data_IF_209975116114
#
_entry.id   IF_209975116114
#
_cell.length_a   1.000
_cell.length_b   1.000
_cell.length_c   1.000
_cell.angle_alpha   90.00
_cell.angle_beta   90.00
_cell.angle_gamma   90.00
#
_symmetry.space_group_name_H-M   'P 1'
#
loop_
_entity.id
_entity.type
_entity.pdbx_description
1 polymer ?
#
# COMPACT_ATOMS: atom_id res chain seq x y z
N UNK A 1 -56.55 76.38 2.24
CA UNK A 1 -55.21 77.00 3.67
C UNK A 1 -54.11 77.32 3.16
N UNK A 2 -53.59 76.72 1.82
CA UNK A 2 -52.50 77.87 1.77
C UNK A 2 -52.22 79.42 1.06
N UNK A 3 -53.00 79.79 0.78
CA UNK A 3 -53.36 81.10 0.34
C UNK A 3 -53.14 82.31 1.28
N UNK A 4 -53.33 81.85 2.66
CA UNK A 4 -53.66 82.88 3.77
C UNK A 4 -51.88 82.86 4.71
N UNK A 5 -50.40 82.22 3.85
CA UNK A 5 -49.22 82.35 4.56
C UNK A 5 -48.62 83.33 4.12
N UNK A 6 -49.04 83.85 2.51
CA UNK A 6 -48.03 84.53 2.00
C UNK A 6 -48.31 85.95 2.09
N UNK A 7 -49.04 86.65 2.98
CA UNK A 7 -49.55 87.81 3.13
C UNK A 7 -48.76 88.54 4.28
N UNK A 8 -47.83 87.67 5.17
CA UNK A 8 -47.32 88.63 6.45
C UNK A 8 -45.83 88.68 5.83
N UNK A 9 -45.97 90.39 6.26
CA UNK A 9 -44.71 90.96 5.50
C UNK A 9 -43.37 90.47 5.90
N UNK A 10 -43.59 89.39 6.56
CA UNK A 10 -42.00 89.05 7.66
C UNK A 10 -41.80 87.38 7.09
N UNK A 11 -42.88 87.25 5.68
CA UNK A 11 -42.06 85.91 4.96
C UNK A 11 -40.75 85.95 4.27
N UNK A 12 -40.48 87.03 3.79
CA UNK A 12 -39.85 87.28 2.49
C UNK A 12 -38.11 87.60 2.93
N UNK A 13 -38.06 88.06 4.27
CA UNK A 13 -36.73 88.08 5.42
C UNK A 13 -36.67 86.74 5.75
N UNK A 14 -37.70 86.03 6.44
CA UNK A 14 -37.22 84.56 7.06
C UNK A 14 -37.08 83.92 5.80
N UNK A 15 -37.19 83.94 4.60
CA UNK A 15 -36.90 82.97 3.24
C UNK A 15 -35.34 83.41 2.73
N UNK A 16 -35.23 84.85 2.88
CA UNK A 16 -34.12 85.16 2.58
C UNK A 16 -32.68 84.65 3.57
N UNK A 17 -32.97 85.03 4.76
CA UNK A 17 -32.40 84.16 5.86
C UNK A 17 -31.74 82.93 5.96
N UNK A 18 -32.60 81.98 5.39
CA UNK A 18 -32.84 80.63 5.09
C UNK A 18 -31.71 79.94 4.20
N UNK A 19 -32.65 80.90 3.20
CA UNK A 19 -31.37 80.41 1.86
C UNK A 19 -29.81 81.20 1.93
N UNK A 20 -29.88 81.88 2.53
CA UNK A 20 -28.33 82.29 3.24
C UNK A 20 -27.31 81.42 4.21
N UNK A 21 -28.37 81.44 5.05
CA UNK A 21 -28.20 80.12 6.02
C UNK A 21 -27.68 78.89 5.08
N UNK A 22 -28.67 78.16 4.00
CA UNK A 22 -28.59 77.24 2.88
C UNK A 22 -26.96 77.71 2.40
N UNK A 23 -26.58 78.54 1.68
CA UNK A 23 -25.40 79.02 0.74
C UNK A 23 -24.30 79.17 2.26
N UNK A 24 -24.51 79.50 3.49
CA UNK A 24 -23.41 79.79 4.12
C UNK A 24 -22.84 77.83 4.99
N UNK A 25 -24.07 77.73 4.51
CA UNK A 25 -23.29 76.02 5.25
C UNK A 25 -24.02 74.80 4.10
N UNK A 26 -24.41 75.33 2.84
CA UNK A 26 -23.96 74.48 1.61
C UNK A 26 -22.76 74.48 0.86
N UNK A 27 -21.56 75.66 1.52
CA UNK A 27 -20.61 75.60 0.96
C UNK A 27 -20.02 75.02 1.95
N UNK A 28 -19.82 74.05 2.68
CA UNK A 28 -19.23 72.65 2.89
C UNK A 28 -18.72 72.26 1.81
N UNK A 29 -17.54 72.67 1.10
CA UNK A 29 -16.13 72.21 0.75
C UNK A 29 -15.98 70.74 0.90
N UNK A 30 -16.60 69.81 -0.04
CA UNK A 30 -16.31 68.14 0.43
C UNK A 30 -14.37 67.83 0.53
N UNK A 31 -13.83 68.71 1.27
CA UNK A 31 -12.70 68.37 1.61
C UNK A 31 -13.09 66.70 1.61
N UNK A 32 -12.40 66.02 0.62
CA UNK A 32 -11.67 64.70 0.65
C UNK A 32 -10.72 64.53 1.44
N UNK A 33 -10.89 64.23 2.51
CA UNK A 33 -9.86 64.10 3.68
C UNK A 33 -8.87 63.44 2.95
N UNK A 34 -7.36 63.83 2.15
CA UNK A 34 -6.35 63.56 2.15
C UNK A 34 -5.95 62.94 3.22
N UNK A 35 -6.18 61.56 2.80
CA UNK A 35 -5.73 60.48 3.98
C UNK A 35 -3.61 60.51 3.70
N UNK A 36 -3.19 60.80 4.72
CA UNK A 36 -1.87 60.76 4.75
C UNK A 36 -1.43 59.55 4.10
N UNK A 37 -0.52 59.30 3.13
CA UNK A 37 0.52 58.63 2.86
C UNK A 37 0.89 57.91 3.74
N UNK A 38 0.27 56.38 3.55
CA UNK A 38 1.17 55.44 4.70
C UNK A 38 2.38 55.04 3.80
N UNK A 39 3.46 55.48 4.52
CA UNK A 39 4.98 55.33 3.36
C UNK A 39 5.42 53.48 3.99
N UNK A 40 5.72 52.71 3.21
CA UNK A 40 6.71 51.59 3.30
C UNK A 40 8.09 51.48 2.64
N UNK A 41 8.71 51.20 3.22
CA UNK A 41 10.14 50.46 2.71
C UNK A 41 10.71 49.77 1.54
N UNK A 42 11.40 49.73 0.97
CA UNK A 42 11.64 49.02 -0.52
C UNK A 42 13.12 48.37 -0.05
N UNK A 43 12.63 46.44 0.21
CA UNK A 43 13.91 45.93 0.71
C UNK A 43 14.41 45.02 -0.27
N UNK A 44 15.80 44.66 0.32
CA UNK A 44 16.46 43.88 -0.41
C UNK A 44 16.18 42.69 0.43
N UNK A 45 15.92 41.52 -0.14
CA UNK A 45 14.86 40.04 0.54
C UNK A 45 14.89 39.06 -0.31
N UNK A 46 15.05 38.02 0.47
CA UNK A 46 14.49 36.73 -0.56
C UNK A 46 13.11 36.65 -0.48
N UNK A 47 12.39 36.65 -1.22
CA UNK A 47 10.95 36.12 -1.05
C UNK A 47 10.55 35.00 -1.96
N UNK A 48 10.34 33.98 -1.11
CA UNK A 48 9.81 32.33 -1.15
C UNK A 48 8.07 32.56 -1.63
N UNK A 49 7.59 31.80 -2.33
CA UNK A 49 6.02 31.85 -2.66
C UNK A 49 5.83 30.31 -2.50
N UNK A 50 4.48 29.87 -1.44
CA UNK A 50 4.72 28.84 -1.49
C UNK A 50 3.14 28.74 -1.65
N UNK A 51 2.96 27.31 -1.82
CA UNK A 51 1.38 26.44 -1.54
C UNK A 51 1.78 26.11 -0.01
N UNK A 52 0.29 25.93 0.70
CA UNK A 52 0.45 25.29 2.12
C UNK A 52 -0.75 24.28 2.25
N UNK A 53 -1.00 22.84 1.53
CA UNK A 53 -2.42 22.23 2.08
C UNK A 53 -1.84 21.20 3.24
N UNK A 54 -2.98 20.73 3.17
CA UNK A 54 -3.29 19.87 4.10
C UNK A 54 -2.97 18.43 3.51
N UNK A 55 -2.29 16.97 3.85
CA UNK A 55 -2.29 15.71 3.55
C UNK A 55 -2.47 15.06 4.72
N UNK A 56 -2.49 13.41 4.23
CA UNK A 56 -2.36 12.66 5.29
C UNK A 56 -0.49 11.71 5.60
N UNK A 57 -0.56 11.69 6.44
CA UNK A 57 0.76 10.82 6.26
C UNK A 57 0.55 9.28 6.05
N UNK A 58 1.70 8.90 5.24
CA UNK A 58 1.31 7.31 4.85
C UNK A 58 2.93 6.49 4.78
N UNK A 59 2.79 5.31 4.90
CA UNK A 59 4.30 4.65 4.73
C UNK A 59 4.28 4.74 2.93
N UNK A 60 5.58 4.88 2.85
CA UNK A 60 5.93 4.24 1.29
C UNK A 60 5.74 2.95 0.49
N UNK A 61 6.19 2.35 1.90
CA UNK A 61 5.98 0.91 1.55
C UNK A 61 5.03 0.43 2.69
N UNK A 62 4.01 -0.39 2.31
CA UNK A 62 3.08 -1.63 3.25
C UNK A 62 2.56 -2.51 2.77
N UNK A 63 2.60 -3.78 3.37
CA UNK A 63 2.67 -5.06 2.97
C UNK A 63 1.39 -5.85 3.62
N UNK A 64 0.66 -5.74 2.33
CA UNK A 64 -0.60 -6.39 2.85
C UNK A 64 -1.08 -7.58 2.98
N UNK A 65 -1.95 -7.99 3.73
CA UNK A 65 -1.76 -9.66 4.21
C UNK A 65 -3.13 -9.97 4.32
N UNK A 66 -3.69 -10.82 3.38
CA UNK A 66 -4.62 -11.42 2.86
C UNK A 66 -5.04 -13.08 3.24
N UNK A 67 -6.14 -13.24 3.33
CA UNK A 67 -6.24 -14.50 3.13
C UNK A 67 -5.74 -15.51 1.58
N UNK A 68 -5.24 -16.87 1.98
CA UNK A 68 -5.37 -17.82 0.50
C UNK A 68 -5.91 -17.30 -0.59
N UNK A 69 -6.01 -17.10 -2.04
CA UNK A 69 -7.09 -16.85 -2.95
C UNK A 69 -7.73 -18.45 -3.06
N UNK A 70 -6.53 -19.56 -2.80
CA UNK A 70 -7.06 -20.50 -3.50
C UNK A 70 -8.14 -21.58 -2.80
N UNK A 71 -8.78 -20.97 -1.76
CA UNK A 71 -9.85 -21.36 -0.60
C UNK A 71 -11.38 -20.82 -1.05
N UNK A 72 -11.95 -21.48 -1.22
CA UNK A 72 -13.50 -21.50 -2.00
C UNK A 72 -14.21 -21.63 -0.42
N UNK A 73 -14.14 -21.56 0.67
CA UNK A 73 -14.58 -21.85 1.81
C UNK A 73 -14.50 -20.17 2.60
N UNK A 74 -15.79 -20.31 3.42
CA UNK A 74 -15.86 -18.91 4.42
C UNK A 74 -14.85 -19.56 5.06
N UNK A 75 -13.40 -18.70 5.53
CA UNK A 75 -12.66 -18.72 6.62
C UNK A 75 -13.14 -17.72 7.56
N UNK A 76 -13.60 -18.17 8.79
CA UNK A 76 -13.78 -17.32 9.98
C UNK A 76 -12.51 -17.14 10.57
N UNK A 77 -11.90 -16.04 11.00
CA UNK A 77 -11.04 -15.01 12.02
C UNK A 77 -11.47 -15.86 13.34
N UNK A 78 -10.32 -16.81 14.16
CA UNK A 78 -10.42 -16.73 15.36
C UNK A 78 -9.66 -16.27 16.55
N UNK A 79 -8.49 -15.74 15.91
CA UNK A 79 -7.45 -14.93 16.51
C UNK A 79 -6.87 -13.77 16.12
N UNK A 80 -6.18 -12.78 16.15
CA UNK A 80 -5.68 -11.43 15.82
C UNK A 80 -5.03 -10.73 16.89
N UNK A 81 -3.75 -10.63 16.64
CA UNK A 81 -2.88 -9.58 16.82
C UNK A 81 -3.65 -8.00 17.20
N UNK A 82 -3.89 -7.29 18.69
CA UNK A 82 -4.51 -5.72 18.39
C UNK A 82 -3.81 -5.26 17.28
N UNK A 83 -4.97 -4.22 17.21
CA UNK A 83 -4.43 -3.18 16.09
C UNK A 83 -3.47 -2.33 16.72
N UNK A 84 -2.57 -1.79 16.52
CA UNK A 84 -1.79 -0.69 17.04
C UNK A 84 0.15 -1.66 17.66
N UNK A 85 -0.37 -2.78 17.47
CA UNK A 85 0.60 -3.53 17.87
C UNK A 85 2.08 -3.58 16.90
N UNK A 86 3.73 -3.06 17.99
CA UNK A 86 4.86 -3.45 16.80
C UNK A 86 5.07 -4.73 16.86
N UNK A 87 5.54 -5.72 15.69
CA UNK A 87 5.38 -6.60 15.31
C UNK A 87 7.15 -6.85 14.47
N UNK A 88 7.11 -7.81 14.83
CA UNK A 88 8.65 -8.10 13.97
C UNK A 88 8.42 -9.24 12.65
N UNK A 89 9.54 -9.32 11.89
CA UNK A 89 9.26 -10.49 10.93
C UNK A 89 8.96 -11.74 11.94
N UNK A 90 8.08 -12.54 11.45
CA UNK A 90 7.67 -14.02 11.81
C UNK A 90 7.14 -14.12 13.31
N UNK A 91 6.49 -13.02 13.61
CA UNK A 91 5.16 -13.14 14.66
C UNK A 91 4.04 -13.28 14.00
N UNK A 92 3.12 -13.81 15.21
CA UNK A 92 1.74 -14.34 14.75
C UNK A 92 0.87 -12.71 14.23
N UNK A 93 -0.03 -12.95 13.61
CA UNK A 93 -0.77 -11.79 12.98
C UNK A 93 -2.37 -12.20 13.11
N UNK A 94 -2.38 -13.68 12.40
CA UNK A 94 -4.16 -13.52 12.30
C UNK A 94 -4.12 -15.32 11.87
N UNK A 95 -5.12 -15.68 13.11
CA UNK A 95 -5.39 -17.56 12.67
C UNK A 95 -6.75 -17.31 12.40
N UNK A 96 -6.84 -18.19 11.29
CA UNK A 96 -8.39 -18.56 10.73
C UNK A 96 -8.93 -19.88 11.43
N UNK A 97 -10.00 -20.26 11.28
CA UNK A 97 -10.43 -21.27 11.61
C UNK A 97 -10.02 -22.80 10.46
N UNK A 98 -9.26 -23.31 11.78
CA UNK A 98 -8.83 -24.94 10.64
C UNK A 98 -9.23 -26.18 10.87
N UNK A 99 -10.27 -25.68 11.86
CA UNK A 99 -10.97 -27.46 12.45
C UNK A 99 -11.45 -28.84 11.21
N UNK A 100 -11.62 -28.09 10.20
CA UNK A 100 -12.71 -28.58 8.89
C UNK A 100 -11.16 -29.06 8.44
N UNK A 101 -9.80 -28.80 8.41
CA UNK A 101 -8.96 -29.15 8.05
C UNK A 101 -7.76 -30.05 8.64
N UNK A 102 -8.14 -29.94 10.26
CA UNK A 102 -7.49 -30.50 10.96
C UNK A 102 -8.40 -31.83 11.25
N UNK A 103 -9.71 -32.40 11.05
CA UNK A 103 -10.39 -33.34 10.78
C UNK A 103 -9.96 -34.63 9.86
N UNK A 104 -9.83 -33.67 8.66
CA UNK A 104 -9.44 -34.03 6.83
C UNK A 104 -7.99 -34.85 7.52
N UNK A 105 -7.05 -33.88 8.22
CA UNK A 105 -5.73 -34.59 8.24
C UNK A 105 -5.42 -35.86 9.04
N UNK A 106 -6.32 -35.42 10.20
CA UNK A 106 -6.45 -36.94 10.81
C UNK A 106 -7.15 -38.20 9.90
N UNK A 107 -7.93 -38.15 9.39
CA UNK A 107 -8.57 -39.18 8.45
C UNK A 107 -7.35 -39.28 7.07
N UNK A 108 -6.70 -38.46 6.75
CA UNK A 108 -5.85 -38.95 5.77
C UNK A 108 -4.71 -39.44 6.51
N UNK A 109 -4.09 -39.26 7.81
CA UNK A 109 -2.82 -39.64 8.55
C UNK A 109 -3.30 -41.44 8.72
N UNK A 110 -4.29 -41.40 9.11
CA UNK A 110 -5.08 -42.85 9.68
C UNK A 110 -4.84 -43.42 8.62
N UNK A 111 -5.56 -43.07 7.52
CA UNK A 111 -5.42 -44.11 6.04
C UNK A 111 -4.25 -44.36 5.79
N UNK A 112 -3.44 -43.35 6.05
CA UNK A 112 -1.78 -43.52 5.47
C UNK A 112 -1.30 -44.53 6.62
N UNK A 113 -1.57 -44.44 7.64
CA UNK A 113 -1.12 -45.55 8.75
C UNK A 113 -1.65 -46.99 8.33
N UNK A 114 -2.80 -46.98 8.08
CA UNK A 114 -3.61 -48.20 7.30
C UNK A 114 -2.67 -48.99 6.33
N UNK A 115 -2.16 -47.90 5.45
CA UNK A 115 -1.32 -48.49 4.15
C UNK A 115 -0.38 -48.57 4.51
N UNK A 116 0.59 -47.92 5.79
CA UNK A 116 1.60 -48.70 6.19
C UNK A 116 2.02 -49.95 6.37
N UNK A 117 0.64 -50.50 7.57
CA UNK A 117 0.73 -51.31 8.55
C UNK A 117 0.42 -52.48 6.95
N UNK A 118 -0.67 -52.59 6.02
CA UNK A 118 -0.52 -53.47 4.99
C UNK A 118 0.69 -53.94 4.38
N UNK A 119 1.05 -52.76 3.87
CA UNK A 119 2.73 -52.51 3.68
C UNK A 119 3.91 -53.62 3.91
N UNK A 120 3.58 -53.64 5.54
CA UNK A 120 4.32 -54.32 6.53
C UNK A 120 4.13 -55.73 6.19
N UNK A 121 2.71 -55.53 6.62
CA UNK A 121 2.22 -57.28 6.49
C UNK A 121 2.14 -57.95 5.22
N UNK A 122 2.04 -57.28 4.04
CA UNK A 122 2.51 -58.07 2.77
C UNK A 122 3.88 -58.20 2.81
N UNK A 123 4.55 -57.27 3.06
CA UNK A 123 6.45 -58.34 2.99
C UNK A 123 6.52 -58.97 3.70
N UNK A 124 5.89 -59.61 4.73
CA UNK A 124 6.24 -60.13 5.85
C UNK A 124 5.67 -61.31 5.48
N UNK A 125 4.29 -61.87 4.46
CA UNK A 125 3.45 -62.92 3.84
C UNK A 125 4.54 -63.16 2.55
N UNK A 126 5.19 -62.04 2.03
CA UNK A 126 5.98 -62.48 0.41
C UNK A 126 7.55 -62.80 1.15
N UNK A 127 8.15 -62.62 2.05
CA UNK A 127 9.28 -63.41 2.81
C UNK A 127 9.20 -64.76 3.15
N UNK A 128 7.90 -64.96 3.80
CA UNK A 128 7.59 -66.39 4.18
C UNK A 128 7.28 -67.00 3.12
N UNK A 129 6.44 -66.52 2.30
CA UNK A 129 6.42 -67.53 0.42
C UNK A 129 7.62 -67.55 -0.06
N UNK A 130 8.58 -66.70 -0.04
CA UNK A 130 9.77 -66.88 -0.51
C UNK A 130 10.61 -67.65 0.44
N UNK A 131 10.75 -67.81 1.45
CA UNK A 131 11.36 -69.11 2.18
C UNK A 131 10.91 -70.04 1.82
N UNK A 132 9.55 -70.40 1.45
CA UNK A 132 9.44 -71.71 1.04
C UNK A 132 9.66 -72.17 0.01
N UNK A 133 9.45 -70.85 -0.92
CA UNK A 133 9.84 -71.90 -2.10
C UNK A 133 11.26 -71.90 -2.56
N UNK A 134 12.09 -71.36 -1.86
CA UNK A 134 13.68 -71.62 -1.65
C UNK A 134 13.99 -73.03 -1.07
N UNK A 135 13.38 -73.01 -0.11
CA UNK A 135 12.99 -74.79 0.68
C UNK A 135 12.54 -75.64 -0.80
N UNK A 136 11.85 -75.19 -1.53
CA UNK A 136 11.03 -76.32 -2.52
C UNK A 136 12.72 -76.72 -3.67
N UNK A 137 13.15 -75.83 -3.88
CA UNK A 137 14.71 -75.31 -5.07
C UNK A 137 15.57 -76.24 -4.01
N UNK A 138 15.92 -75.94 -2.83
CA UNK A 138 16.48 -77.09 -2.87
C UNK A 138 16.32 -78.26 -2.60
N UNK A 139 15.00 -78.68 -1.98
CA UNK A 139 15.03 -79.87 -2.14
C UNK A 139 14.56 -80.74 -3.52
N UNK A 140 14.39 -79.74 -4.25
CA UNK A 140 14.11 -80.42 -5.68
C UNK A 140 15.91 -80.51 -6.27
N UNK A 141 16.59 -79.49 -5.77
CA UNK A 141 17.91 -79.63 -6.21
C UNK A 141 18.60 -80.90 -5.92
N UNK A 142 18.43 -81.60 -4.03
CA UNK A 142 18.91 -82.87 -3.86
C UNK A 142 18.55 -83.80 -4.09
N UNK A 143 17.26 -83.96 -4.75
CA UNK A 143 16.44 -84.84 -5.58
C UNK A 143 17.60 -84.85 -6.72
N UNK A 144 17.41 -84.25 -7.87
CA UNK A 144 18.26 -83.89 -9.14
C UNK A 144 19.75 -84.60 -8.66
N UNK A 145 20.54 -84.15 -8.04
CA UNK A 145 21.62 -84.75 -7.55
C UNK A 145 21.72 -86.19 -7.22
N UNK A 146 20.53 -86.83 -6.46
CA UNK A 146 20.51 -88.06 -6.46
C UNK A 146 20.72 -88.60 -7.50
N UNK A 147 19.30 -88.81 -8.69
CA UNK A 147 18.75 -89.07 -9.70
C UNK A 147 20.14 -88.90 -10.58
N UNK A 148 21.36 -88.11 -10.56
CA UNK A 148 22.07 -87.88 -11.26
C UNK A 148 23.30 -89.05 -10.69
N UNK A 149 23.35 -89.53 -9.56
CA UNK A 149 24.15 -90.41 -8.98
C UNK A 149 24.05 -91.78 -9.03
N UNK A 150 22.35 -91.89 -8.82
CA UNK A 150 21.73 -93.01 -9.20
C UNK A 150 22.41 -93.34 -11.15
N UNK A 151 21.90 -92.94 -11.58
CA UNK A 151 22.66 -92.62 -13.58
C UNK A 151 23.72 -93.42 -13.54
N UNK A 152 24.47 -92.70 -13.19
CA UNK A 152 26.13 -93.35 -13.19
C UNK A 152 26.25 -94.52 -12.28
N UNK A 153 25.64 -94.68 -11.15
CA UNK A 153 26.13 -96.00 -10.39
C UNK A 153 25.58 -97.22 -11.27
N UNK A 154 24.56 -96.98 -12.33
CA UNK A 154 24.10 -97.83 -13.12
C UNK A 154 24.62 -97.59 -14.42
N UNK A 155 25.57 -97.15 -14.96
CA UNK A 155 26.32 -96.84 -15.55
C UNK A 155 26.15 -98.23 -17.12
N UNK A 156 26.93 -99.39 -15.99
CA UNK A 156 26.85 -100.44 -16.84
C UNK A 156 26.07 -101.76 -16.57
N UNK A 157 24.85 -101.15 -15.86
CA UNK A 157 23.67 -102.57 -15.97
C UNK A 157 23.31 -102.57 -17.25
N UNK A 158 21.92 -103.12 -17.20
CA UNK A 158 20.92 -103.68 -18.56
C UNK A 158 20.75 -102.20 -19.15
N UNK A 159 19.91 -102.15 -20.46
CA UNK A 159 19.97 -100.78 -21.49
C UNK A 159 18.69 -100.61 -20.68
N UNK A 160 18.10 -101.04 -20.18
CA UNK A 160 16.45 -100.91 -19.57
C UNK A 160 16.51 -99.93 -18.16
N UNK A 161 17.61 -100.58 -17.53
CA UNK A 161 17.66 -100.07 -16.05
C UNK A 161 18.45 -98.59 -16.36
N UNK A 162 19.21 -98.93 -17.13
CA UNK A 162 19.68 -97.71 -17.59
C UNK A 162 18.90 -96.00 -18.23
N UNK A 163 18.02 -97.13 -18.93
CA UNK A 163 16.88 -95.97 -19.09
C UNK A 163 15.91 -95.63 -18.14
N UNK A 164 15.48 -96.10 -17.31
CA UNK A 164 14.87 -95.98 -16.23
C UNK A 164 15.22 -94.78 -15.58
N UNK A 165 16.89 -95.07 -15.49
CA UNK A 165 17.40 -93.54 -14.46
C UNK A 165 17.74 -92.76 -15.17
N UNK A 166 18.08 -92.42 -16.25
CA UNK A 166 17.93 -91.57 -17.54
C UNK A 166 16.39 -90.41 -17.58
N UNK A 167 15.30 -91.52 -17.05
CA UNK A 167 14.05 -91.14 -17.48
C UNK A 167 13.86 -90.52 -16.11
N UNK A 168 14.01 -90.81 -15.00
CA UNK A 168 14.02 -90.31 -13.53
C UNK A 168 15.22 -88.89 -13.16
N UNK A 169 16.44 -88.97 -14.00
CA UNK A 169 16.99 -87.64 -14.18
C UNK A 169 16.31 -86.51 -14.85
N UNK A 170 15.61 -86.73 -15.97
CA UNK A 170 14.86 -86.12 -16.50
C UNK A 170 13.60 -85.16 -16.03
N UNK A 171 12.82 -86.29 -15.09
CA UNK A 171 11.78 -85.84 -14.32
C UNK A 171 12.30 -84.86 -13.10
N UNK A 172 13.64 -85.19 -12.28
CA UNK A 172 14.30 -84.49 -11.69
C UNK A 172 14.76 -82.95 -12.10
N UNK A 173 15.22 -82.87 -13.04
CA UNK A 173 15.53 -81.63 -13.78
C UNK A 173 14.49 -80.65 -14.18
N UNK A 174 13.52 -81.72 -14.82
CA UNK A 174 12.02 -80.74 -14.47
C UNK A 174 11.78 -80.28 -13.52
N UNK A 175 11.54 -80.93 -12.56
CA UNK A 175 10.96 -80.89 -10.88
C UNK A 175 11.43 -79.39 -10.49
N UNK A 176 13.19 -79.62 -11.10
CA UNK A 176 13.66 -78.17 -10.65
C UNK A 176 13.64 -77.14 -11.23
N UNK A 177 13.58 -77.28 -12.25
CA UNK A 177 13.25 -76.08 -13.50
C UNK A 177 11.99 -75.62 -12.88
N UNK A 178 10.90 -76.17 -12.77
CA UNK A 178 9.50 -75.83 -12.53
C UNK A 178 9.61 -75.03 -10.96
N UNK A 179 10.37 -75.54 -10.17
CA UNK A 179 10.48 -74.91 -9.17
C UNK A 179 10.81 -73.53 -8.76
N UNK A 180 12.37 -73.90 -9.98
CA UNK A 180 12.97 -71.90 -10.16
C UNK A 180 12.01 -70.97 -10.52
N UNK A 181 11.24 -71.54 -11.94
CA UNK A 181 10.24 -70.86 -12.66
C UNK A 181 9.24 -70.27 -11.49
N UNK A 182 8.59 -71.16 -10.91
CA UNK A 182 7.41 -70.91 -9.82
C UNK A 182 8.18 -69.81 -8.94
N UNK A 183 9.43 -69.81 -8.37
CA UNK A 183 10.21 -68.33 -7.59
C UNK A 183 9.87 -67.19 -8.47
N UNK A 184 10.52 -67.44 -9.47
CA UNK A 184 10.49 -66.32 -10.25
C UNK A 184 9.25 -65.28 -10.82
N UNK A 185 8.53 -66.15 -11.01
CA UNK A 185 7.09 -65.96 -11.43
C UNK A 185 6.35 -65.03 -10.08
N UNK A 186 6.94 -65.69 -8.97
CA UNK A 186 5.95 -65.34 -7.40
C UNK A 186 7.20 -63.80 -7.60
N UNK A 187 8.62 -63.75 -7.35
CA UNK A 187 9.23 -62.59 -7.51
C UNK A 187 8.31 -61.30 -8.11
N UNK A 188 8.21 -61.66 -9.31
CA UNK A 188 7.32 -60.66 -10.43
C UNK A 188 5.92 -60.30 -9.94
N UNK A 189 5.16 -61.13 -9.40
CA UNK A 189 3.81 -60.64 -8.52
C UNK A 189 4.09 -60.40 -7.66
N UNK A 190 5.06 -60.20 -6.32
CA UNK A 190 5.38 -59.85 -5.33
C UNK A 190 5.56 -58.34 -5.70
N UNK A 191 6.84 -58.12 -6.37
CA UNK A 191 7.16 -57.16 -7.04
C UNK A 191 6.04 -55.91 -7.56
N UNK A 192 4.90 -56.80 -8.17
CA UNK A 192 3.97 -55.66 -9.07
C UNK A 192 2.71 -55.37 -7.82
N UNK A 193 2.75 -55.99 -6.40
CA UNK A 193 1.58 -55.63 -5.67
C UNK A 193 2.46 -54.80 -4.59
N UNK A 194 3.81 -54.92 -4.23
CA UNK A 194 4.26 -53.79 -3.23
C UNK A 194 4.37 -52.43 -4.24
N UNK A 195 4.30 -52.64 -5.64
CA UNK A 195 4.42 -51.18 -6.65
C UNK A 195 3.38 -50.26 -6.24
N UNK A 196 2.23 -51.47 -6.91
CA UNK A 196 0.87 -50.68 -6.72
C UNK A 196 0.45 -50.02 -5.14
N UNK A 197 0.61 -50.60 -4.35
CA UNK A 197 0.42 -50.13 -2.64
C UNK A 197 1.68 -49.24 -2.46
N UNK A 198 2.70 -48.71 -2.78
CA UNK A 198 3.66 -47.64 -2.71
C UNK A 198 3.41 -46.47 -3.30
N UNK A 199 2.60 -46.99 -4.98
CA UNK A 199 2.10 -45.62 -5.59
C UNK A 199 0.88 -44.66 -4.68
N UNK A 200 0.27 -45.85 -4.37
CA UNK A 200 -0.87 -45.40 -3.24
C UNK A 200 -0.37 -44.82 -1.59
N UNK A 201 0.33 -45.65 -1.07
CA UNK A 201 0.96 -44.68 -0.08
C UNK A 201 1.54 -43.30 -0.56
N UNK A 202 2.39 -43.44 -1.49
CA UNK A 202 2.99 -41.78 -1.84
C UNK A 202 1.94 -41.07 -2.17
N UNK A 203 0.75 -41.46 -2.73
CA UNK A 203 -0.37 -40.57 -3.72
C UNK A 203 -0.96 -39.90 -1.53
N UNK A 204 -1.43 -41.04 -0.43
CA UNK A 204 -1.78 -40.56 0.53
C UNK A 204 -0.91 -39.51 1.33
N UNK A 205 0.68 -39.65 1.25
CA UNK A 205 1.47 -39.08 1.60
C UNK A 205 1.43 -37.17 0.93
N UNK A 206 1.43 -37.28 -0.23
CA UNK A 206 1.15 -36.19 -1.16
C UNK A 206 -0.13 -35.57 -0.08
N UNK A 207 -1.36 -35.49 -0.04
CA UNK A 207 -2.42 -35.54 0.62
C UNK A 207 -1.91 -34.99 1.96
N UNK A 208 -1.75 -35.52 3.13
CA UNK A 208 -0.92 -35.48 3.91
C UNK A 208 -0.11 -34.06 4.10
N UNK A 209 0.71 -33.91 2.83
CA UNK A 209 1.75 -32.64 3.23
C UNK A 209 0.77 -31.02 2.48
N UNK A 210 -0.24 -31.70 1.38
CA UNK A 210 -0.94 -30.68 1.06
C UNK A 210 -2.38 -30.07 2.32
N UNK A 211 -2.75 -30.75 3.01
CA UNK A 211 -2.81 -30.38 4.31
C UNK A 211 -2.22 -29.73 5.45
N UNK A 212 -1.34 -30.15 5.82
CA UNK A 212 -0.45 -29.84 6.34
C UNK A 212 0.24 -28.26 6.21
N UNK A 213 0.34 -28.16 4.72
CA UNK A 213 1.05 -27.13 4.10
C UNK A 213 -0.47 -26.23 3.96
N UNK A 214 -1.63 -26.47 3.82
CA UNK A 214 -2.74 -25.84 4.07
C UNK A 214 -3.27 -25.11 5.26
N UNK A 215 -3.04 -25.70 6.28
CA UNK A 215 -3.33 -25.46 7.52
C UNK A 215 -2.46 -24.63 8.23
N UNK A 216 -1.14 -24.75 7.50
CA UNK A 216 -0.07 -23.21 8.05
C UNK A 216 -0.15 -22.48 7.43
N UNK A 217 -0.57 -21.98 6.10
CA UNK A 217 -1.05 -21.06 5.47
C UNK A 217 -2.18 -20.03 5.80
N UNK A 218 -3.02 -20.79 6.71
CA UNK A 218 -4.34 -20.21 7.54
C UNK A 218 -3.84 -19.51 8.63
N UNK A 219 -2.62 -19.39 9.26
CA UNK A 219 -1.80 -18.82 10.18
C UNK A 219 -0.71 -17.56 9.53
N UNK A 220 -1.35 -16.70 9.39
CA UNK A 220 -1.14 -15.49 8.78
C UNK A 220 0.63 -14.98 9.68
N UNK A 221 1.55 -14.56 9.50
CA UNK A 221 2.60 -13.67 9.69
C UNK A 221 3.45 -12.95 9.34
N UNK A 222 3.76 -11.98 10.28
CA UNK A 222 4.39 -11.18 9.71
C UNK A 222 5.60 -11.49 8.76
N UNK A 223 5.39 -10.94 7.77
CA UNK A 223 6.66 -10.69 6.54
C UNK A 223 7.67 -9.75 7.03
N UNK A 224 7.51 -8.58 7.46
CA UNK A 224 8.33 -7.30 7.72
C UNK A 224 8.01 -7.08 9.21
N UNK A 225 9.14 -6.40 9.88
CA UNK A 225 8.72 -5.79 10.97
C UNK A 225 7.51 -4.31 10.79
N UNK A 226 6.83 -4.20 11.67
CA UNK A 226 6.49 -3.21 11.57
C UNK A 226 5.02 -2.75 12.37
N UNK A 227 3.57 -1.76 12.42
CA UNK A 227 3.20 -0.99 13.05
C UNK A 227 1.70 -2.10 12.25
N UNK A 228 1.09 -3.18 13.15
CA UNK A 228 -0.17 -4.16 12.76
C UNK A 228 -1.52 -2.70 12.88
N UNK A 229 -1.57 -2.87 11.44
CA UNK A 229 -3.47 -1.75 11.04
C UNK A 229 -4.19 -2.90 10.29
N UNK A 230 -5.23 -2.79 10.74
CA UNK A 230 -6.61 -3.43 10.29
C UNK A 230 -7.44 -2.86 9.31
N UNK A 231 -7.27 -3.67 8.11
CA UNK A 231 -8.12 -3.61 6.97
C UNK A 231 -9.66 -3.56 7.40
N UNK A 232 -10.39 -2.24 6.46
CA UNK A 232 -11.71 -2.19 6.60
C UNK A 232 -12.45 -3.26 5.36
N UNK A 233 -12.94 -4.15 5.33
CA UNK A 233 -13.82 -5.09 5.12
C UNK A 233 -15.43 -4.88 4.92
N UNK A 234 -15.75 -5.07 3.73
CA UNK A 234 -17.21 -5.05 3.52
C UNK A 234 -17.91 -6.67 4.30
N UNK A 235 -18.85 -6.03 5.02
CA UNK A 235 -20.08 -7.20 5.46
C UNK A 235 -21.00 -6.49 5.88
N UNK A 236 -22.12 -7.43 4.87
CA UNK A 236 -23.41 -7.00 5.06
C UNK A 236 -23.52 -5.71 4.76
N UNK A 237 -23.12 -4.99 3.85
CA UNK A 237 -23.10 -3.78 3.03
C UNK A 237 -22.35 -2.67 3.64
N UNK A 238 -21.52 -2.52 4.62
CA UNK A 238 -21.17 -1.53 5.32
C UNK A 238 -19.85 -1.66 5.56
N UNK A 239 -19.31 -1.16 5.28
CA UNK A 239 -17.80 -0.93 5.58
C UNK A 239 -17.19 -0.91 7.06
N UNK A 240 -16.71 -2.15 7.58
CA UNK A 240 -16.18 -2.24 8.93
C UNK A 240 -14.84 -2.53 9.44
N UNK A 241 -14.11 -2.17 10.20
CA UNK A 241 -12.81 -3.02 10.65
C UNK A 241 -12.76 -4.52 10.89
N UNK A 242 -11.70 -4.80 10.56
CA UNK A 242 -11.95 -6.38 10.88
C UNK A 242 -11.93 -6.74 12.27
N UNK A 243 -12.63 -7.71 12.50
CA UNK A 243 -12.36 -8.54 13.75
C UNK A 243 -12.52 -9.72 13.95
N UNK A 244 -12.33 -10.68 14.71
CA UNK A 244 -12.61 -11.68 15.64
C UNK A 244 -13.69 -12.23 15.45
N UNK A 245 -14.25 -13.47 14.36
CA UNK A 245 -15.36 -13.77 14.20
C UNK A 245 -15.65 -13.64 12.78
N UNK A 246 -15.66 -12.68 12.10
CA UNK A 246 -15.83 -12.13 10.50
C UNK A 246 -14.88 -13.07 9.59
N UNK A 247 -15.55 -13.06 8.75
CA UNK A 247 -15.46 -14.50 7.63
C UNK A 247 -14.68 -13.38 6.05
N UNK A 248 -13.54 -12.67 6.22
CA UNK A 248 -13.54 -12.26 4.63
C UNK A 248 -13.46 -13.12 3.65
N UNK A 249 -13.33 -12.95 2.21
CA UNK A 249 -13.10 -13.06 1.21
C UNK A 249 -12.06 -13.77 0.71
N UNK A 250 -11.64 -14.48 0.20
CA UNK A 250 -10.42 -15.22 -0.03
C UNK A 250 -9.67 -13.89 -0.62
N UNK A 251 -8.61 -13.89 -0.68
CA UNK A 251 -7.70 -12.41 -1.44
C UNK A 251 -7.82 -10.90 -0.80
N UNK A 252 -8.79 -10.77 -0.30
CA UNK A 252 -9.38 -9.48 0.57
C UNK A 252 -8.32 -8.77 1.75
N UNK A 253 -7.68 -7.66 1.53
CA UNK A 253 -6.81 -7.69 2.52
C UNK A 253 -7.16 -7.32 4.21
N UNK A 254 -6.54 -8.17 4.68
CA UNK A 254 -7.39 -8.38 6.55
C UNK A 254 -6.14 -7.37 7.24
N UNK A 255 -5.19 -7.29 7.35
CA UNK A 255 -3.79 -6.46 7.63
C UNK A 255 -3.54 -5.77 6.70
N UNK A 256 -2.88 -4.43 7.23
CA UNK A 256 -1.10 -4.09 6.59
C UNK A 256 -0.43 -3.69 7.67
N UNK A 257 0.86 -3.86 7.50
CA UNK A 257 1.64 -3.52 7.87
C UNK A 257 2.69 -2.47 7.08
N UNK A 258 2.53 -1.22 7.58
CA UNK A 258 3.57 0.02 6.86
C UNK A 258 4.75 -0.26 7.81
N UNK A 259 5.89 0.19 6.34
CA UNK A 259 7.21 0.26 7.22
C UNK A 259 7.15 1.17 7.19
N UNK A 260 7.34 1.62 8.57
CA UNK A 260 7.72 2.98 9.51
C UNK A 260 9.20 3.85 8.93
N UNK A 261 9.76 3.21 8.54
CA UNK A 261 11.41 3.83 8.30
C UNK A 261 11.42 5.23 7.06
N UNK A 262 10.25 4.58 6.14
CA UNK A 262 10.05 5.39 5.12
C UNK A 262 8.89 6.27 4.99
N UNK A 263 8.41 7.75 5.47
CA UNK A 263 7.06 8.08 5.29
C UNK A 263 6.94 9.32 4.15
N UNK A 264 5.53 9.41 3.91
CA UNK A 264 5.54 10.43 2.52
C UNK A 264 4.23 11.03 3.01
N UNK A 265 3.86 12.47 2.69
CA UNK A 265 2.30 12.80 3.01
C UNK A 265 1.77 12.72 1.17
N UNK A 266 0.31 12.29 1.70
CA UNK A 266 0.15 12.59 0.59
C UNK A 266 -1.16 13.40 0.58
N UNK A 267 -1.25 14.32 -0.69
CA UNK A 267 -1.90 15.46 -0.39
C UNK A 267 -2.77 16.27 -1.30
N UNK A 268 -4.00 16.96 -1.40
CA UNK A 268 -4.28 17.69 -3.02
C UNK A 268 -3.83 19.00 -2.93
N UNK A 269 -3.96 19.23 -4.29
CA UNK A 269 -3.18 20.76 -4.40
C UNK A 269 -4.03 20.93 -5.63
N UNK A 270 -4.79 22.27 -5.32
CA UNK A 270 -5.32 22.87 -6.45
C UNK A 270 -4.92 22.89 -8.10
N UNK A 271 -5.42 23.08 -8.88
CA UNK A 271 -5.02 23.34 -10.09
C UNK A 271 -3.83 24.41 -10.72
N UNK A 272 -4.25 25.42 -10.17
CA UNK A 272 -3.38 26.72 -9.86
C UNK A 272 -1.64 26.60 -9.59
N UNK A 273 -2.28 25.73 -8.22
CA UNK A 273 -0.59 25.57 -7.32
C UNK A 273 -0.01 24.50 -7.93
N UNK A 274 -0.95 23.52 -8.54
CA UNK A 274 -0.09 22.54 -8.99
C UNK A 274 0.33 22.82 -10.54
N UNK A 275 0.23 23.56 -11.41
CA UNK A 275 0.31 24.06 -12.60
C UNK A 275 2.02 24.31 -12.34
N UNK A 276 2.62 24.59 -11.25
CA UNK A 276 4.29 25.16 -10.39
C UNK A 276 4.61 24.55 -10.12
N UNK A 277 4.47 23.66 -9.93
CA UNK A 277 4.83 22.41 -9.03
C UNK A 277 5.59 21.41 -9.91
N UNK A 278 6.97 21.44 -8.97
CA UNK A 278 8.14 20.47 -9.96
C UNK A 278 8.63 19.18 -9.07
N UNK A 279 8.84 18.28 -9.55
CA UNK A 279 9.70 16.81 -8.73
C UNK A 279 10.82 17.32 -7.85
N UNK A 280 10.81 17.26 -6.87
CA UNK A 280 12.18 17.68 -6.25
C UNK A 280 12.53 18.93 -5.57
N UNK A 281 11.41 20.04 -5.46
CA UNK A 281 10.77 20.99 -4.83
C UNK A 281 11.08 20.09 -3.48
N UNK A 282 11.27 21.52 -2.47
CA UNK A 282 11.45 21.41 -1.28
C UNK A 282 10.24 21.92 -0.12
N UNK A 283 9.99 21.01 0.76
CA UNK A 283 8.91 21.35 1.21
C UNK A 283 8.63 21.30 2.83
N UNK A 284 8.29 22.01 3.74
CA UNK A 284 8.17 21.72 4.97
C UNK A 284 6.81 21.31 5.53
N UNK A 285 7.34 20.39 6.59
CA UNK A 285 5.70 18.98 7.05
C UNK A 285 5.76 19.73 8.21
N UNK A 286 4.56 19.96 8.85
CA UNK A 286 4.54 20.29 10.09
C UNK A 286 3.06 18.90 10.32
N UNK A 287 2.86 18.54 11.52
CA UNK A 287 2.07 17.68 12.36
C UNK A 287 0.88 18.64 13.11
N UNK A 288 -0.27 18.28 12.39
CA UNK A 288 -1.27 18.98 13.48
C UNK A 288 -1.43 18.76 15.04
N UNK A 289 -0.88 17.65 15.23
CA UNK A 289 -0.62 16.73 16.29
C UNK A 289 0.46 17.11 17.80
N UNK A 290 1.63 17.42 16.53
CA UNK A 290 2.56 18.29 17.42
C UNK A 290 3.16 19.70 16.86
N UNK A 291 2.57 20.32 16.90
CA UNK A 291 2.67 21.75 16.10
C UNK A 291 4.25 22.61 16.54
N UNK A 292 5.13 21.83 17.42
CA UNK A 292 6.24 22.73 17.40
C UNK A 292 7.62 21.79 16.74
N UNK A 293 7.08 20.28 16.14
CA UNK A 293 8.07 19.73 15.02
C UNK A 293 7.56 20.14 13.29
N UNK A 294 8.45 20.07 12.89
CA UNK A 294 8.88 20.02 11.42
C UNK A 294 9.79 19.11 10.76
N UNK A 295 9.36 18.61 9.82
CA UNK A 295 10.18 17.83 9.18
C UNK A 295 10.34 18.29 7.75
N UNK A 296 11.80 17.90 7.20
CA UNK A 296 11.90 18.50 5.76
C UNK A 296 11.61 17.68 4.82
N UNK A 297 10.82 17.89 4.00
CA UNK A 297 10.75 16.69 2.51
C UNK A 297 11.05 16.79 0.97
N UNK A 298 10.36 16.67 0.27
CA UNK A 298 10.58 16.72 -1.48
C UNK A 298 9.43 16.11 -2.05
N UNK A 299 8.91 17.26 -3.12
CA UNK A 299 7.78 16.22 -3.81
C UNK A 299 8.82 15.54 -5.00
N UNK A 300 7.96 14.23 -4.56
CA UNK A 300 8.53 13.14 -5.75
C UNK A 300 7.52 12.75 -7.04
N UNK A 301 6.18 12.97 -6.34
CA UNK A 301 5.44 12.33 -7.48
C UNK A 301 4.09 13.64 -7.60
N UNK A 302 3.70 13.54 -8.50
CA UNK A 302 2.52 15.07 -9.01
C UNK A 302 1.88 13.83 -9.97
N UNK A 303 0.50 13.85 -9.64
CA UNK A 303 -0.64 12.81 -10.80
C UNK A 303 -0.43 13.79 -11.77
N UNK A 304 -0.65 13.24 -12.88
CA UNK A 304 -0.90 13.53 -14.34
C UNK A 304 -2.57 13.91 -14.49
N UNK A 305 -3.57 13.42 -14.06
CA UNK A 305 -4.65 13.48 -14.10
C UNK A 305 -5.30 14.30 -12.43
N UNK A 306 -6.04 15.40 -13.17
CA UNK A 306 -6.96 15.94 -11.98
C UNK A 306 -7.87 14.34 -11.51
N UNK A 307 -7.94 14.78 -10.13
CA UNK A 307 -9.75 14.10 -9.31
C UNK A 307 -10.51 15.62 -9.00
N UNK A 308 -11.81 14.81 -9.13
CA UNK A 308 -12.99 15.57 -8.34
C UNK A 308 -13.33 15.34 -7.14
N UNK A 309 -13.01 16.57 -6.69
CA UNK A 309 -13.25 15.92 -4.49
C UNK A 309 -14.72 14.96 -4.18
N UNK A 310 -15.52 15.62 -5.20
CA UNK A 310 -17.38 15.38 -5.29
C UNK A 310 -17.48 15.42 -6.57
N UNK A 311 -18.42 14.45 -7.30
CA UNK A 311 -19.15 14.04 -8.11
C UNK A 311 -19.43 15.80 -8.53
N UNK A 312 -19.90 16.46 -8.05
CA UNK A 312 -21.05 18.01 -8.10
C UNK A 312 -19.64 18.91 -7.86
N UNK A 313 -18.56 18.28 -7.85
CA UNK A 313 -17.56 19.76 -7.93
C UNK A 313 -17.03 20.05 -8.65
N UNK A 314 -16.93 21.21 -9.55
CA UNK A 314 -16.24 22.05 -10.43
C UNK A 314 -14.60 22.16 -9.83
N UNK A 315 -14.11 21.77 -8.74
CA UNK A 315 -12.96 22.15 -8.19
C UNK A 315 -11.91 20.56 -8.76
N UNK A 316 -10.86 21.05 -9.31
CA UNK A 316 -9.71 19.76 -9.54
C UNK A 316 -9.01 19.94 -8.73
N UNK A 317 -8.55 19.21 -8.21
CA UNK A 317 -7.09 18.73 -6.95
C UNK A 317 -6.34 17.52 -8.24
N UNK A 318 -5.02 18.07 -7.69
CA UNK A 318 -3.84 16.99 -8.07
C UNK A 318 -3.51 16.29 -7.17
N UNK A 319 -3.38 14.82 -7.15
CA UNK A 319 -2.64 14.13 -6.27
C UNK A 319 -1.18 14.91 -5.73
N UNK A 320 -0.67 14.97 -4.73
CA UNK A 320 0.95 14.98 -4.79
C UNK A 320 1.22 14.42 -3.64
N UNK A 321 2.77 13.81 -3.76
CA UNK A 321 3.53 12.89 -2.58
C UNK A 321 4.42 13.57 -2.37
N UNK A 322 4.97 13.75 -0.86
CA UNK A 322 6.11 14.54 -0.45
C UNK A 322 6.65 13.50 0.21
N UNK A 323 7.61 13.27 -0.07
CA UNK A 323 8.54 12.46 0.69
C UNK A 323 9.11 12.70 1.60
N UNK A 324 9.18 12.30 3.10
CA UNK A 324 10.02 13.19 4.63
C UNK A 324 11.21 12.38 4.08
N UNK A 325 12.07 13.26 4.27
CA UNK A 325 13.80 13.22 4.73
C UNK A 325 14.16 12.13 5.47
N UNK A 326 13.32 11.94 6.80
CA UNK A 326 13.74 11.46 8.28
C UNK A 326 12.19 10.86 9.04
N UNK A 327 12.64 9.58 8.93
CA UNK A 327 11.75 8.92 9.61
C UNK A 327 11.53 9.15 11.47
N UNK A 328 10.70 9.30 11.90
CA UNK A 328 10.78 9.13 13.29
C UNK A 328 9.91 8.67 13.98
N UNK A 329 10.13 8.26 15.05
CA UNK A 329 9.27 7.07 16.19
C UNK A 329 7.57 8.14 16.44
N UNK A 330 7.70 9.06 16.26
CA UNK A 330 6.40 9.92 16.46
C UNK A 330 5.33 9.79 15.45
N UNK A 331 5.88 9.64 13.96
CA UNK A 331 5.00 9.52 12.74
C UNK A 331 4.33 8.01 12.95
N UNK A 332 3.08 8.41 12.84
CA UNK A 332 2.32 7.07 12.59
C UNK A 332 1.50 7.34 11.21
N UNK A 333 1.29 6.42 10.28
CA UNK A 333 0.07 6.32 9.37
C UNK A 333 -0.94 6.83 9.47
N UNK A 334 -2.22 7.76 8.62
CA UNK A 334 -3.30 8.35 9.30
C UNK A 334 -3.51 9.68 9.98
N UNK A 335 -1.97 9.75 10.10
CA UNK A 335 -1.47 11.32 10.75
C UNK A 335 -2.01 12.53 9.85
N UNK A 336 -2.67 13.50 10.03
CA UNK A 336 -3.12 15.14 9.60
C UNK A 336 -1.33 15.88 9.59
N UNK A 337 -0.99 15.68 8.29
CA UNK A 337 0.15 17.22 8.30
C UNK A 337 -0.32 17.99 6.99
N UNK A 338 0.02 19.58 7.86
CA UNK A 338 0.19 20.58 6.78
C UNK A 338 1.90 20.22 6.27
N UNK A 339 1.72 20.82 4.60
CA UNK A 339 2.51 21.06 3.90
C UNK A 339 3.02 22.28 3.59
N UNK A 340 4.35 22.90 3.70
CA UNK A 340 4.48 23.74 2.80
C UNK A 340 5.45 23.43 2.05
N UNK A 341 4.83 23.87 0.58
CA UNK A 341 5.78 23.41 -0.51
C UNK A 341 6.26 24.94 -0.92
N UNK A 342 7.70 25.14 -1.53
CA UNK A 342 8.30 26.33 -2.05
C UNK A 342 8.01 26.03 -3.84
N UNK A 343 7.50 26.92 -3.81
CA UNK A 343 6.44 26.68 -5.49
C UNK A 343 7.79 27.52 -6.17
N UNK A 344 8.11 29.00 -5.88
CA UNK A 344 8.96 29.84 -6.50
C UNK A 344 9.95 30.24 -5.87
N UNK A 345 11.10 30.76 -5.87
CA UNK A 345 12.00 31.96 -4.88
C UNK A 345 13.01 32.63 -5.95
N UNK A 346 12.86 34.28 -4.87
CA UNK A 346 13.80 34.80 -5.61
C UNK A 346 14.78 35.62 -4.67
N UNK A 347 15.72 35.16 -4.94
CA UNK A 347 16.87 35.45 -4.30
C UNK A 347 17.49 36.74 -4.30
N UNK A 348 17.47 37.69 -3.00
CA UNK A 348 17.83 39.04 -3.13
C UNK A 348 17.63 40.15 -4.15
N UNK A 349 16.06 39.98 -4.39
CA UNK A 349 15.47 40.49 -5.23
C UNK A 349 14.77 42.26 -4.56
N UNK A 350 15.07 42.88 -4.99
CA UNK A 350 14.24 43.80 -4.60
C UNK A 350 12.63 44.08 -4.27
N UNK A 351 12.00 43.96 -3.24
CA UNK A 351 10.66 43.73 -2.62
C UNK A 351 9.72 44.80 -1.92
N UNK A 352 9.01 44.99 -2.39
CA UNK A 352 7.82 46.15 -1.87
C UNK A 352 6.53 45.34 -1.43
N UNK A 353 5.87 45.89 -0.59
CA UNK A 353 4.23 45.15 0.14
C UNK A 353 3.75 45.33 -1.06
N UNK A 354 2.62 44.35 -1.12
CA UNK A 354 1.56 44.51 -2.21
C UNK A 354 0.74 45.49 -2.10
N UNK A 355 0.35 46.22 -1.03
CA UNK A 355 -0.80 47.28 -1.20
C UNK A 355 0.32 48.64 -1.88
N UNK A 356 1.73 48.70 -1.96
CA UNK A 356 2.64 49.63 -2.45
C UNK A 356 2.48 49.90 -4.06
N UNK A 357 1.79 48.58 -4.78
CA UNK A 357 1.61 48.35 -6.35
C UNK A 357 0.54 48.68 -6.83
N UNK A 358 0.14 49.58 -7.10
CA UNK A 358 -1.23 50.28 -8.09
C UNK A 358 -1.12 49.52 -9.71
N UNK A 359 -2.35 49.93 -9.93
CA UNK A 359 -2.53 49.32 -11.72
C UNK A 359 -2.61 50.70 -12.14
N UNK A 360 -2.41 51.16 -12.95
CA UNK A 360 -2.57 52.19 -13.65
C UNK A 360 -3.06 52.13 -15.46
N UNK A 361 -3.77 52.01 -16.29
CA UNK A 361 -3.96 52.26 -17.56
C UNK A 361 -3.41 51.01 -17.77
N UNK A 362 -3.71 49.63 -17.42
CA UNK A 362 -2.74 48.19 -17.61
C UNK A 362 -1.39 48.42 -17.55
N UNK A 363 -0.63 49.48 -16.60
CA UNK A 363 0.43 49.10 -15.92
C UNK A 363 0.49 49.14 -14.54
N UNK A 364 1.95 48.35 -14.41
CA UNK A 364 1.89 48.47 -12.87
C UNK A 364 2.80 49.91 -12.17
N UNK A 365 2.28 50.54 -11.37
CA UNK A 365 3.07 51.64 -11.03
C UNK A 365 3.33 51.80 -9.24
N UNK A 366 4.02 52.02 -9.20
CA UNK A 366 4.55 52.58 -7.44
C UNK A 366 4.34 53.84 -7.47
N UNK A 367 4.62 54.49 -6.15
CA UNK A 367 4.64 56.02 -5.72
C UNK A 367 5.77 56.31 -4.84
N UNK A 368 6.93 56.55 -5.47
CA UNK A 368 8.08 57.08 -4.51
C UNK A 368 8.20 58.34 -3.77
N UNK A 369 8.35 58.53 -2.75
CA UNK A 369 8.42 59.48 -1.96
C UNK A 369 9.08 60.89 -2.45
N UNK A 370 10.44 60.61 -2.89
CA UNK A 370 11.15 61.17 -3.80
C UNK A 370 10.01 62.10 -4.91
N UNK A 371 9.50 61.25 -5.71
CA UNK A 371 8.43 62.05 -6.68
C UNK A 371 7.02 62.00 -6.26
N UNK A 372 6.53 61.68 -5.38
CA UNK A 372 5.14 61.79 -5.02
C UNK A 372 4.78 62.90 -5.22
N UNK A 373 3.43 63.25 -5.93
CA UNK A 373 2.44 62.24 -6.36
C UNK A 373 2.74 61.21 -8.02
N UNK A 374 3.94 61.62 -8.48
CA UNK A 374 3.66 61.30 -10.02
C UNK A 374 3.97 59.84 -9.93
N UNK A 375 3.71 58.90 -10.98
CA UNK A 375 3.74 57.11 -10.66
C UNK A 375 4.78 57.10 -11.17
N UNK A 376 5.56 56.22 -11.06
CA UNK A 376 6.72 55.57 -11.45
C UNK A 376 6.40 53.76 -11.99
N UNK A 377 6.36 54.02 -13.59
CA UNK A 377 5.72 52.26 -13.80
C UNK A 377 7.22 51.42 -13.40
N UNK A 378 6.45 50.10 -13.50
CA UNK A 378 7.28 49.06 -13.04
C UNK A 378 6.98 47.75 -13.47
N UNK A 379 8.23 46.83 -13.66
CA UNK A 379 7.64 45.88 -13.77
C UNK A 379 7.70 44.86 -12.25
N UNK A 380 6.90 43.71 -12.59
CA UNK A 380 6.70 43.01 -11.01
C UNK A 380 6.82 41.46 -11.76
N UNK A 381 7.38 40.96 -10.91
CA UNK A 381 7.71 39.80 -10.42
C UNK A 381 7.14 38.72 -9.98
N UNK A 382 8.08 38.00 -9.22
CA UNK A 382 7.17 36.85 -8.04
C UNK A 382 6.16 37.59 -6.69
N UNK A 383 5.05 37.24 -6.53
CA UNK A 383 4.26 37.94 -5.56
C UNK A 383 4.20 36.97 -4.94
N UNK A 384 3.66 36.99 -2.82
CA UNK A 384 3.53 36.37 -2.25
C UNK A 384 2.04 37.14 -1.75
N UNK A 385 1.84 36.91 -0.84
CA UNK A 385 0.42 37.61 0.26
C UNK A 385 0.52 38.89 0.61
N UNK A 386 2.09 38.88 1.02
CA UNK A 386 2.19 40.37 2.16
C UNK A 386 3.61 41.30 0.81
N UNK A 387 4.07 40.69 0.10
CA UNK A 387 5.01 41.59 -0.56
C UNK A 387 5.45 40.98 -2.34
N UNK A 388 5.30 42.01 -3.09
CA UNK A 388 5.90 41.45 -4.26
C UNK A 388 7.38 42.10 -4.61
N UNK A 389 7.47 40.96 -5.68
CA UNK A 389 9.44 41.71 -6.74
C UNK A 389 9.14 42.56 -7.79
N UNK A 390 9.28 43.83 -7.21
CA UNK A 390 9.60 44.66 -7.98
C UNK A 390 10.83 45.31 -9.18
N UNK A 391 10.80 44.84 -9.75
CA UNK A 391 11.96 45.44 -11.22
C UNK A 391 11.95 46.26 -11.43
N UNK A 392 13.05 47.45 -11.33
CA UNK A 392 13.06 48.86 -11.94
C UNK A 392 14.63 49.64 -11.68
N UNK A 393 15.48 50.10 -12.32
CA UNK A 393 16.60 50.81 -12.63
C UNK A 393 16.58 52.00 -11.50
N UNK A 394 15.06 52.56 -11.70
CA UNK A 394 15.22 54.03 -10.89
C UNK A 394 14.90 53.69 -9.54
N UNK A 395 14.86 52.41 -8.88
CA UNK A 395 14.46 51.90 -7.24
C UNK A 395 15.57 51.32 -6.96
N UNK A 396 15.75 52.13 -5.41
CA UNK A 396 17.27 51.13 -4.52
C UNK A 396 16.48 51.01 -3.51
N UNK A 397 16.84 50.06 -2.41
CA UNK A 397 16.60 49.06 -1.36
C UNK A 397 16.58 50.44 -0.87
N UNK A 398 15.59 50.81 0.45
CA UNK A 398 15.55 51.88 1.82
C UNK A 398 14.56 53.15 0.61
N UNK A 399 14.65 53.04 -0.36
CA UNK A 399 13.09 54.15 -0.72
C UNK A 399 12.57 53.47 -0.53
N UNK A 400 11.74 54.81 -0.03
CA UNK A 400 9.81 54.81 0.92
C UNK A 400 9.01 54.75 -0.30
N UNK A 401 7.86 53.75 -0.52
CA UNK A 401 6.68 54.24 -1.16
C UNK A 401 5.19 54.27 -0.80
N UNK A 402 5.01 54.76 -1.22
CA UNK A 402 3.57 55.00 -0.97
C UNK A 402 2.53 53.68 -0.75
N UNK A 403 1.60 53.46 0.05
CA UNK A 403 0.68 52.57 0.29
C UNK A 403 -0.96 52.83 -0.19
N UNK A 404 -0.78 53.90 0.21
CA UNK A 404 -2.07 54.94 -0.55
C UNK A 404 -1.82 55.52 -1.68
N UNK A 405 -3.12 54.99 -2.74
CA UNK A 405 -3.12 56.17 -4.13
C UNK A 405 -3.30 57.38 -3.85
N UNK A 406 -2.92 58.14 -4.49
CA UNK A 406 -2.84 59.81 -4.54
C UNK A 406 -4.56 60.05 -5.03
N UNK A 407 -4.59 59.09 -5.49
CA UNK A 407 -6.48 59.58 -6.30
C UNK A 407 -7.19 58.50 -6.62
N UNK A 408 -8.17 58.53 -6.51
CA UNK A 408 -9.52 57.47 -6.75
C UNK A 408 -9.34 56.70 -8.03
N UNK A 409 -8.14 57.74 -8.90
CA UNK A 409 -8.02 56.63 -10.33
C UNK A 409 -7.16 55.52 -10.36
N UNK A 410 -6.42 55.30 -9.54
CA UNK A 410 -5.69 54.27 -9.43
C UNK A 410 -6.03 53.06 -8.71
N UNK A 411 -6.07 51.78 -9.26
CA UNK A 411 -6.87 50.54 -8.63
C UNK A 411 -5.53 49.73 -7.65
N UNK A 412 -5.85 49.05 -6.88
CA UNK A 412 -4.87 48.18 -6.32
C UNK A 412 -4.41 46.81 -6.90
#
# INVERSE_FOLDING_TARGET
MLKAIMQKRWFWPALAALLLLIWLFGSQDDGKARSEPVWSDLRLSDLTVDAVETGEIEAVHSVDLSPPMEWRMDMQIIAMVPEGTVVQAGDFLVQFDTSELEDRLELAQNSLTSLLAQRDGLRAQQSARISQLKANIAAATYSEEIAVLQRELLKYEAAVKRMDAELEEKKAQISLIEARTNLESQEIIDFSALSTLRVEIEKNRGEVRELEEKISNLTLRAPIGGLVVYKEIESGGELKKIAVGDKPRPGQPVISIPNLDTMQVKLRVNEMDAARLVSGQSALIRLEAYPGRSFDGRVVRIAKLAQKEDYDSEIRDFEVVVRMSQADSVLKPGMTAKVQIELDKALQALTAPTGAVFEHKGERVVFPKKNYPRPLTVETGLRSDQRIVVVSDALKAGDLLSCTAPDSSFHR
#
